data_IF_352407579849
#
_entry.id   IF_352407579849
#
_cell.length_a   1.000
_cell.length_b   1.000
_cell.length_c   1.000
_cell.angle_alpha   90.00
_cell.angle_beta   90.00
_cell.angle_gamma   90.00
#
_symmetry.space_group_name_H-M   'P 1'
#
loop_
_entity.id
_entity.type
_entity.pdbx_description
1 polymer ?
#
# COMPACT_ATOMS: atom_id res chain seq x y z
N UNK A 1 -52.08 1.57 16.96
CA UNK A 1 -51.80 1.28 15.36
C UNK A 1 -50.72 2.68 15.39
N UNK A 2 -51.08 3.65 15.70
CA UNK A 2 -49.51 4.89 15.95
C UNK A 2 -47.88 3.77 16.27
N UNK A 3 -47.94 3.21 17.09
CA UNK A 3 -46.46 2.52 17.50
C UNK A 3 -46.33 1.83 16.07
N UNK A 4 -46.98 1.23 15.67
CA UNK A 4 -47.12 -0.11 14.41
C UNK A 4 -46.48 1.01 13.26
N UNK A 5 -46.71 1.83 12.93
CA UNK A 5 -46.75 3.21 11.72
C UNK A 5 -44.97 3.32 12.36
N UNK A 6 -44.66 3.80 13.32
CA UNK A 6 -43.62 4.74 13.47
C UNK A 6 -42.65 3.18 13.47
N UNK A 7 -43.26 2.16 13.81
CA UNK A 7 -41.84 0.98 13.76
C UNK A 7 -41.57 0.68 12.71
N UNK A 8 -42.61 0.63 11.63
CA UNK A 8 -42.23 0.62 9.82
C UNK A 8 -41.67 1.19 9.42
N UNK A 9 -41.97 2.57 9.65
CA UNK A 9 -41.18 3.77 9.24
C UNK A 9 -40.03 3.71 9.92
N UNK A 10 -39.36 4.01 10.53
CA UNK A 10 -38.33 3.25 11.42
C UNK A 10 -37.12 2.73 10.90
N UNK A 11 -37.59 1.02 10.71
CA UNK A 11 -37.21 -0.28 10.41
C UNK A 11 -36.75 0.43 8.63
N UNK A 12 -37.90 0.78 7.94
CA UNK A 12 -37.65 1.24 6.38
C UNK A 12 -36.74 1.92 6.30
N UNK A 13 -36.48 3.29 7.30
CA UNK A 13 -35.22 4.39 7.16
C UNK A 13 -34.27 3.92 7.65
N UNK A 14 -34.15 2.80 8.47
CA UNK A 14 -32.94 1.95 8.96
C UNK A 14 -32.33 0.95 8.08
N UNK A 15 -33.40 0.39 7.16
CA UNK A 15 -32.78 -0.31 5.96
C UNK A 15 -32.20 0.27 4.85
N UNK A 16 -33.49 1.64 4.72
CA UNK A 16 -32.52 2.20 3.47
C UNK A 16 -31.42 3.36 3.64
N UNK A 17 -30.91 3.79 4.72
CA UNK A 17 -29.98 3.88 5.72
C UNK A 17 -28.35 2.57 5.42
N UNK A 18 -28.78 1.76 5.73
CA UNK A 18 -27.79 0.84 5.30
C UNK A 18 -27.56 0.68 4.17
N UNK A 19 -28.37 0.51 3.19
CA UNK A 19 -28.61 0.89 2.08
C UNK A 19 -27.42 1.65 1.29
N UNK A 20 -27.76 2.88 1.38
CA UNK A 20 -26.99 4.20 1.51
C UNK A 20 -25.55 4.44 1.73
N UNK A 21 -25.28 3.82 3.15
CA UNK A 21 -24.30 3.96 3.92
C UNK A 21 -23.30 2.74 3.52
N UNK A 22 -24.11 1.87 2.59
CA UNK A 22 -23.20 0.58 1.90
C UNK A 22 -21.60 1.07 1.08
N UNK A 23 -20.82 0.56 1.69
CA UNK A 23 -19.49 0.84 0.75
C UNK A 23 -20.05 0.70 -0.88
N UNK A 24 -20.22 1.98 -1.61
CA UNK A 24 -19.82 2.51 -2.97
C UNK A 24 -18.90 0.95 -3.76
N UNK A 25 -18.29 0.64 -4.44
CA UNK A 25 -18.06 -0.15 -5.39
C UNK A 25 -16.26 0.61 -5.27
N UNK A 26 -15.83 1.51 -5.64
CA UNK A 26 -15.32 2.50 -5.67
C UNK A 26 -14.48 2.25 -4.28
N UNK A 27 -15.19 2.37 -3.43
CA UNK A 27 -14.58 2.72 -1.73
C UNK A 27 -14.43 0.81 -1.31
N UNK A 28 -15.12 0.13 -1.65
CA UNK A 28 -14.68 -1.16 -1.45
C UNK A 28 -13.30 -1.76 -2.47
N UNK A 29 -12.93 -1.42 -3.45
CA UNK A 29 -11.49 -1.53 -4.03
C UNK A 29 -10.56 -0.71 -3.79
N UNK A 30 -10.63 0.71 -3.35
CA UNK A 30 -9.46 1.04 -2.60
C UNK A 30 -9.38 0.48 -1.22
N UNK A 31 -9.96 0.54 -0.61
CA UNK A 31 -9.72 -0.84 1.08
C UNK A 31 -9.20 -1.92 0.27
N UNK A 32 -9.40 -2.53 -0.80
CA UNK A 32 -8.83 -4.07 -1.07
C UNK A 32 -7.57 -3.62 -1.93
N UNK A 33 -7.47 -2.38 -2.66
CA UNK A 33 -6.07 -2.03 -2.91
C UNK A 33 -4.92 -1.39 -1.89
N UNK A 34 -5.50 -0.70 -1.02
CA UNK A 34 -5.04 -0.30 0.53
C UNK A 34 -4.30 -1.72 1.02
N UNK A 35 -5.09 -2.32 1.68
CA UNK A 35 -4.70 -3.96 2.13
C UNK A 35 -3.63 -4.42 0.92
N UNK A 36 -3.95 -4.44 0.19
CA UNK A 36 -2.76 -5.72 -0.54
C UNK A 36 -1.69 -4.90 -0.62
N UNK A 37 -1.24 -3.41 -0.72
CA UNK A 37 -0.18 -3.02 -0.63
C UNK A 37 0.65 -2.75 0.55
N UNK A 38 -0.57 -2.85 1.82
CA UNK A 38 0.04 -3.21 2.84
C UNK A 38 0.57 -4.63 3.27
N UNK A 39 -0.24 -5.26 2.72
CA UNK A 39 0.53 -6.71 3.00
C UNK A 39 1.69 -6.86 2.44
N UNK A 40 2.00 -6.90 0.86
CA UNK A 40 3.29 -6.99 0.01
C UNK A 40 4.32 -6.24 0.71
N UNK A 41 3.96 -4.43 1.27
CA UNK A 41 4.78 -4.21 1.74
C UNK A 41 5.56 -4.85 3.11
N UNK A 42 4.25 -5.00 4.12
CA UNK A 42 5.27 -5.54 5.28
C UNK A 42 5.56 -7.19 5.17
N UNK A 43 5.10 -7.99 4.07
CA UNK A 43 5.68 -9.21 3.80
C UNK A 43 7.17 -9.25 3.34
N UNK A 44 7.58 -7.92 2.42
CA UNK A 44 8.86 -7.79 2.04
C UNK A 44 10.00 -7.66 2.92
N UNK A 45 10.40 -8.68 2.76
CA UNK A 45 11.91 -8.52 3.98
C UNK A 45 12.87 -7.53 4.10
N UNK A 46 12.93 -6.63 2.76
CA UNK A 46 13.91 -5.31 2.37
C UNK A 46 13.06 -4.43 3.47
N UNK A 47 11.85 -4.55 3.33
CA UNK A 47 11.42 -3.05 4.51
C UNK A 47 12.25 -3.01 5.79
N UNK A 48 11.54 -4.39 6.74
CA UNK A 48 12.44 -4.70 7.70
C UNK A 48 13.94 -4.47 7.51
N UNK A 49 14.70 -4.95 6.89
CA UNK A 49 16.49 -5.18 6.73
C UNK A 49 16.63 -3.71 6.54
N UNK A 50 16.19 -2.79 5.78
CA UNK A 50 16.34 -1.09 6.02
C UNK A 50 16.36 -0.82 6.71
N UNK A 51 14.67 -1.13 7.54
CA UNK A 51 14.48 -0.24 8.84
C UNK A 51 15.92 -0.50 10.34
N UNK A 52 15.90 -1.99 10.14
CA UNK A 52 17.21 -2.86 11.00
C UNK A 52 18.05 -1.77 11.21
N UNK A 53 18.55 -1.78 9.35
CA UNK A 53 20.11 -1.36 9.15
C UNK A 53 20.33 -0.10 9.01
N UNK A 54 20.23 0.31 7.44
CA UNK A 54 20.28 2.00 7.23
C UNK A 54 19.28 2.68 7.97
N UNK A 55 17.88 2.85 8.39
CA UNK A 55 16.89 3.25 8.85
C UNK A 55 17.05 3.76 10.40
N UNK A 56 17.59 2.73 11.12
CA UNK A 56 17.77 2.98 12.30
C UNK A 56 19.14 3.83 12.31
N UNK A 57 20.23 3.43 11.86
CA UNK A 57 21.56 4.55 11.44
C UNK A 57 21.20 5.75 11.66
N UNK A 58 20.36 5.78 10.45
CA UNK A 58 19.95 7.55 9.89
C UNK A 58 18.89 8.16 11.02
N UNK A 59 17.94 7.15 11.43
CA UNK A 59 17.14 8.01 12.75
C UNK A 59 17.92 8.21 14.24
N UNK A 60 19.42 7.32 14.45
CA UNK A 60 20.06 7.48 15.68
C UNK A 60 21.14 8.42 15.41
N UNK A 61 21.51 8.87 13.95
CA UNK A 61 22.30 10.08 13.78
C UNK A 61 21.26 10.96 14.26
N UNK A 62 20.12 11.29 13.28
CA UNK A 62 19.22 12.06 13.32
C UNK A 62 19.23 12.18 15.00
N UNK A 63 18.78 11.51 16.02
CA UNK A 63 18.77 11.96 17.62
C UNK A 63 19.91 12.67 18.04
N UNK A 64 21.02 12.05 17.41
CA UNK A 64 22.41 12.62 18.44
C UNK A 64 22.28 14.42 18.67
N UNK A 65 21.82 14.83 17.31
CA UNK A 65 21.07 16.26 17.17
C UNK A 65 19.80 16.57 17.94
N UNK A 66 19.09 15.69 18.50
CA UNK A 66 18.08 15.87 19.35
C UNK A 66 16.93 15.25 18.68
N UNK A 67 15.17 15.65 19.34
CA UNK A 67 14.48 15.40 19.31
C UNK A 67 13.62 15.76 17.68
N UNK A 68 14.14 17.56 17.78
CA UNK A 68 13.67 18.10 16.91
C UNK A 68 14.27 17.67 15.46
N UNK A 69 16.14 17.06 15.32
CA UNK A 69 16.44 16.68 14.41
C UNK A 69 15.59 15.49 13.68
N UNK A 70 15.15 14.61 14.82
CA UNK A 70 14.71 13.04 14.63
C UNK A 70 13.07 13.36 13.97
N UNK A 71 12.75 14.18 14.30
CA UNK A 71 11.72 13.91 13.72
C UNK A 71 11.55 15.22 12.81
N UNK A 72 11.99 15.95 11.92
CA UNK A 72 12.46 16.63 10.75
C UNK A 72 13.07 15.81 9.72
N UNK A 73 13.57 14.48 10.01
CA UNK A 73 14.05 14.04 9.65
C UNK A 73 13.08 12.50 8.84
N UNK A 74 12.36 12.17 9.96
CA UNK A 74 10.97 11.65 9.85
C UNK A 74 10.15 11.86 8.86
N UNK A 75 9.54 13.04 9.48
CA UNK A 75 9.08 14.10 8.38
C UNK A 75 9.41 13.75 6.92
N UNK A 76 10.56 14.01 6.49
CA UNK A 76 11.32 14.09 5.50
C UNK A 76 11.59 13.33 4.80
N UNK A 77 11.43 12.01 5.32
CA UNK A 77 12.07 10.59 4.73
C UNK A 77 10.66 9.88 4.32
N UNK A 78 9.84 10.14 4.86
CA UNK A 78 8.43 10.07 5.12
C UNK A 78 7.42 10.60 3.87
N UNK A 79 7.88 11.78 4.08
CA UNK A 79 7.21 13.21 3.11
C UNK A 79 8.18 12.86 1.28
N UNK A 80 9.09 12.31 1.54
CA UNK A 80 10.23 12.05 0.37
C UNK A 80 9.56 10.57 -0.20
N UNK A 81 9.18 9.45 0.40
CA UNK A 81 8.29 7.98 -0.23
C UNK A 81 7.44 8.78 -0.95
N UNK A 82 6.24 9.62 0.16
CA UNK A 82 4.91 10.04 -0.32
C UNK A 82 4.82 10.71 -1.84
N UNK A 83 5.73 11.47 -1.55
CA UNK A 83 6.15 12.65 -2.76
C UNK A 83 6.42 11.57 -4.44
N UNK A 84 7.37 10.77 -3.90
CA UNK A 84 8.06 9.79 -4.79
C UNK A 84 7.41 8.65 -5.40
N UNK A 85 5.86 7.78 -4.34
CA UNK A 85 5.14 7.39 -4.75
C UNK A 85 3.91 8.34 -5.10
N UNK A 86 3.59 8.75 -4.81
CA UNK A 86 2.42 9.72 -5.52
C UNK A 86 3.02 10.19 -7.03
N UNK A 87 4.34 10.50 -7.56
CA UNK A 87 4.86 11.05 -8.85
C UNK A 87 5.10 9.76 -9.61
N UNK A 88 5.47 8.31 -9.44
CA UNK A 88 5.32 7.23 -9.95
C UNK A 88 3.96 7.07 -9.89
N UNK A 89 2.80 6.96 -9.27
CA UNK A 89 1.70 6.63 -9.45
C UNK A 89 0.58 7.35 -10.53
N UNK A 90 1.01 8.92 -10.23
CA UNK A 90 0.20 9.26 -11.11
C UNK A 90 0.52 9.81 -12.85
N UNK A 91 2.13 9.51 -12.86
CA UNK A 91 2.75 8.88 -13.74
C UNK A 91 2.30 8.00 -15.15
N UNK A 92 2.14 6.75 -13.60
CA UNK A 92 1.55 5.54 -14.81
C UNK A 92 -0.06 5.97 -14.60
N UNK A 93 -0.40 6.60 -14.14
CA UNK A 93 -1.94 6.80 -14.16
C UNK A 93 -2.68 7.69 -15.37
N UNK A 94 -1.74 8.49 -15.70
CA UNK A 94 -1.67 10.08 -16.65
C UNK A 94 -0.79 8.77 -18.13
N UNK A 95 0.01 8.09 -18.15
CA UNK A 95 0.77 7.01 -19.10
C UNK A 95 0.21 5.94 -19.71
N UNK A 96 -1.38 6.30 -19.64
CA UNK A 96 -2.21 5.04 -20.19
C UNK A 96 -2.71 5.72 -21.58
N UNK A 97 -2.49 6.88 -21.98
CA UNK A 97 -2.08 7.02 -23.22
C UNK A 97 -0.90 6.89 -24.09
N UNK A 98 0.13 6.74 -23.39
CA UNK A 98 1.06 6.03 -23.83
C UNK A 98 1.78 4.17 -24.07
N UNK A 99 1.05 3.75 -22.83
CA UNK A 99 0.49 2.40 -23.10
C UNK A 99 -0.34 1.57 -22.98
N UNK A 100 -0.62 0.82 -23.60
CA UNK A 100 -2.07 0.28 -23.29
C UNK A 100 -2.18 -1.07 -22.05
N UNK A 101 -3.50 -1.19 -21.54
CA UNK A 101 -3.59 -2.13 -20.70
C UNK A 101 -3.13 -3.02 -20.73
N UNK A 102 -3.12 -4.15 -21.94
CA UNK A 102 -2.71 -5.19 -22.35
C UNK A 102 -1.20 -5.00 -22.01
N UNK A 103 -0.39 -3.85 -22.32
CA UNK A 103 1.46 -3.88 -22.56
C UNK A 103 1.95 -3.65 -21.32
N UNK A 104 1.14 -2.76 -20.37
CA UNK A 104 1.11 -2.76 -18.99
C UNK A 104 1.10 -3.88 -18.22
N UNK A 105 0.15 -4.39 -18.15
CA UNK A 105 0.13 -5.90 -17.62
C UNK A 105 1.12 -6.87 -18.14
N UNK A 106 1.75 -7.16 -19.25
CA UNK A 106 2.33 -7.64 -19.82
C UNK A 106 4.36 -7.37 -19.60
N UNK A 107 4.05 -6.28 -19.26
CA UNK A 107 5.70 -5.54 -18.10
C UNK A 107 5.65 -5.61 -17.13
N UNK A 108 4.23 -6.05 -16.10
CA UNK A 108 4.61 -5.86 -14.75
C UNK A 108 4.43 -7.53 -14.13
N UNK A 109 3.67 -8.16 -15.13
CA UNK A 109 3.72 -9.94 -15.07
C UNK A 109 5.47 -9.96 -15.51
N UNK A 110 5.91 -9.49 -16.63
CA UNK A 110 7.51 -9.91 -16.72
C UNK A 110 8.48 -10.04 -15.67
N UNK A 111 8.33 -8.64 -15.13
CA UNK A 111 9.06 -8.55 -14.09
C UNK A 111 8.81 -9.26 -12.72
N UNK A 112 7.75 -9.53 -12.25
CA UNK A 112 7.18 -9.77 -11.46
C UNK A 112 7.85 -11.88 -11.52
N UNK A 113 7.55 -12.36 -12.81
CA UNK A 113 8.32 -13.49 -13.38
C UNK A 113 9.93 -13.40 -12.84
N UNK A 114 10.40 -12.11 -13.54
CA UNK A 114 11.47 -12.21 -13.22
C UNK A 114 12.05 -12.15 -11.64
N UNK A 115 11.12 -11.54 -11.16
CA UNK A 115 11.52 -11.50 -9.34
C UNK A 115 11.55 -12.47 -8.65
N UNK A 116 10.46 -13.31 -9.00
CA UNK A 116 10.59 -14.55 -8.50
C UNK A 116 12.09 -15.68 -9.08
N UNK A 117 12.40 -15.34 -10.11
CA UNK A 117 13.06 -16.61 -10.36
C UNK A 117 14.21 -16.00 -9.86
N UNK A 118 14.93 -14.51 -9.59
CA UNK A 118 15.92 -13.84 -8.37
C UNK A 118 15.48 -14.19 -7.52
N UNK A 119 14.40 -14.35 -6.14
CA UNK A 119 13.73 -14.53 -5.06
C UNK A 119 14.47 -16.25 -4.84
N UNK A 120 13.88 -17.39 -6.42
CA UNK A 120 14.17 -18.62 -6.28
C UNK A 120 15.94 -18.98 -5.89
N UNK A 121 16.40 -18.27 -6.88
CA UNK A 121 17.60 -18.25 -6.96
C UNK A 121 19.00 -17.85 -5.65
N UNK A 122 18.28 -17.05 -5.08
CA UNK A 122 18.88 -16.64 -3.72
C UNK A 122 18.65 -17.60 -2.43
N UNK A 123 17.28 -18.26 -2.94
CA UNK A 123 17.28 -18.94 -1.68
C UNK A 123 17.75 -20.74 -2.22
N UNK A 124 17.82 -20.96 -3.33
CA UNK A 124 18.56 -22.07 -3.49
C UNK A 124 20.00 -22.13 -3.28
N UNK A 125 20.56 -21.21 -3.20
CA UNK A 125 22.12 -20.82 -2.75
C UNK A 125 22.36 -21.86 -1.95
N UNK A 126 22.00 -21.48 -0.67
CA UNK A 126 22.39 -21.91 0.55
C UNK A 126 22.15 -24.07 0.56
N UNK A 127 21.44 -24.48 -0.39
CA UNK A 127 20.87 -25.59 -0.57
C UNK A 127 21.91 -26.51 -1.03
N UNK A 128 22.68 -25.58 -2.72
CA UNK A 128 23.38 -25.88 -3.43
C UNK A 128 24.34 -25.97 -3.37
N UNK A 129 25.08 -25.05 -2.08
CA UNK A 129 25.98 -24.71 -1.79
C UNK A 129 26.44 -25.99 -0.69
N UNK A 130 26.15 -26.91 -0.78
CA UNK A 130 26.28 -28.44 0.20
C UNK A 130 27.27 -29.27 -0.68
#
# INVERSE_FOLDING_TARGET
MEEAILSTVVLGFLIGLTGALAPGPTLVATINASLAGFLTSAANPYFWIWWLSVGSALLISSLEGGLILAVAFMAGHWGADTAWFTFVSTGVAQGKTILSDTTYHRIMMACGIFLIFFGLYYLAGPLLSR
#
